data_IF_009961120662
#
_entry.id   IF_009961120662
#
_cell.length_a   1.000
_cell.length_b   1.000
_cell.length_c   1.000
_cell.angle_alpha   90.00
_cell.angle_beta   90.00
_cell.angle_gamma   90.00
#
_symmetry.space_group_name_H-M   'P 1'
#
loop_
_entity.id
_entity.type
_entity.pdbx_description
1 polymer ?
#
# COMPACT_ATOMS: atom_id res chain seq x y z
N UNK A 1 -12.53 15.29 -12.76
CA UNK A 1 -13.66 13.94 -13.03
C UNK A 1 -13.85 13.03 -12.09
N UNK A 2 -14.73 13.16 -11.62
CA UNK A 2 -15.21 11.85 -10.83
C UNK A 2 -15.74 10.75 -11.45
N UNK A 3 -14.80 9.65 -11.62
CA UNK A 3 -15.49 8.42 -12.07
C UNK A 3 -16.12 8.18 -11.01
N UNK A 4 -17.40 8.13 -11.14
CA UNK A 4 -18.38 7.66 -10.29
C UNK A 4 -18.21 5.42 -10.58
N UNK A 5 -18.72 5.13 -9.70
CA UNK A 5 -18.60 3.58 -10.04
C UNK A 5 -19.54 2.96 -10.83
N UNK A 6 -18.99 3.33 -12.63
CA UNK A 6 -19.32 2.43 -13.67
C UNK A 6 -19.10 1.08 -12.92
N UNK A 7 -19.92 0.15 -12.53
CA UNK A 7 -19.85 -1.45 -12.97
C UNK A 7 -18.54 -1.84 -13.77
N UNK A 8 -17.37 -2.18 -13.47
CA UNK A 8 -16.41 -2.58 -14.82
C UNK A 8 -16.49 -3.69 -15.13
N UNK A 9 -17.88 -3.36 -16.22
CA UNK A 9 -18.22 -5.26 -16.87
C UNK A 9 -16.59 -5.32 -17.46
N UNK A 10 -16.40 -6.60 -17.28
CA UNK A 10 -14.83 -7.36 -18.16
C UNK A 10 -15.84 -7.96 -18.94
N UNK A 11 -15.85 -7.25 -19.84
CA UNK A 11 -16.19 -7.86 -21.22
C UNK A 11 -15.29 -7.42 -22.27
N UNK A 12 -14.91 -8.04 -23.67
CA UNK A 12 -14.28 -7.96 -24.42
C UNK A 12 -14.67 -6.45 -25.08
N UNK A 13 -15.57 -5.37 -25.32
CA UNK A 13 -15.41 -4.12 -25.66
C UNK A 13 -14.65 -3.30 -24.33
N UNK A 14 -14.86 -3.33 -23.52
CA UNK A 14 -14.61 -2.88 -22.27
C UNK A 14 -12.75 -2.98 -22.46
N UNK A 15 -12.33 -4.01 -22.20
CA UNK A 15 -11.04 -4.18 -22.76
C UNK A 15 -10.09 -3.20 -23.75
N UNK A 16 -10.76 -3.58 -24.69
CA UNK A 16 -10.31 -3.04 -25.97
C UNK A 16 -10.48 -1.35 -25.70
N UNK A 17 -11.60 -1.07 -25.73
CA UNK A 17 -11.68 0.49 -24.67
C UNK A 17 -10.56 1.18 -23.92
N UNK A 18 -10.20 0.04 -22.58
CA UNK A 18 -9.07 0.34 -21.50
C UNK A 18 -7.57 0.21 -22.38
N UNK A 19 -7.30 -0.56 -23.45
CA UNK A 19 -6.60 -1.07 -24.08
C UNK A 19 -5.92 0.09 -24.87
N UNK A 20 -6.91 0.97 -25.58
CA UNK A 20 -6.96 1.85 -26.45
C UNK A 20 -6.89 3.28 -25.73
N UNK A 21 -7.34 3.66 -24.21
CA UNK A 21 -6.54 4.36 -23.46
C UNK A 21 -5.84 4.30 -23.26
N UNK A 22 -4.80 3.50 -22.54
CA UNK A 22 -3.81 3.06 -22.06
C UNK A 22 -2.49 3.25 -23.00
N UNK A 23 -2.65 3.18 -24.63
CA UNK A 23 -1.92 3.43 -25.41
C UNK A 23 -1.74 4.77 -25.99
N UNK A 24 -2.94 5.09 -25.64
CA UNK A 24 -3.06 6.42 -26.01
C UNK A 24 -2.29 7.60 -25.09
N UNK A 25 -2.99 6.93 -23.62
CA UNK A 25 -1.90 8.00 -22.67
C UNK A 25 -0.38 7.88 -22.51
N UNK A 26 -0.18 6.49 -22.99
CA UNK A 26 1.74 6.25 -23.33
C UNK A 26 2.18 6.84 -24.20
N UNK A 27 1.45 6.91 -25.57
CA UNK A 27 2.08 8.26 -26.77
C UNK A 27 1.54 9.20 -26.13
N UNK A 28 1.25 9.68 -25.32
CA UNK A 28 1.03 11.37 -25.01
C UNK A 28 2.22 11.68 -24.14
N UNK A 29 2.92 10.64 -22.88
CA UNK A 29 3.49 10.77 -22.23
C UNK A 29 4.91 10.93 -22.49
N UNK A 30 5.92 11.46 -22.51
CA UNK A 30 7.11 11.49 -22.43
C UNK A 30 7.95 11.06 -21.23
N UNK A 31 7.96 9.91 -21.84
CA UNK A 31 8.88 8.70 -20.48
C UNK A 31 10.40 9.09 -20.74
N UNK A 32 10.96 9.55 -19.76
CA UNK A 32 12.48 9.33 -19.69
C UNK A 32 13.27 8.35 -20.21
N UNK A 33 14.12 8.80 -20.79
CA UNK A 33 14.91 7.41 -21.35
C UNK A 33 15.72 6.37 -20.11
N UNK A 34 15.63 7.15 -19.07
CA UNK A 34 16.28 6.42 -17.90
C UNK A 34 15.64 5.88 -16.96
N UNK A 35 14.13 5.92 -17.44
CA UNK A 35 13.14 5.34 -16.97
C UNK A 35 12.86 3.55 -17.28
N UNK A 36 13.75 2.55 -16.33
CA UNK A 36 13.83 0.99 -16.65
C UNK A 36 12.54 0.30 -15.93
N UNK A 37 11.57 0.78 -15.38
CA UNK A 37 10.46 0.21 -14.66
C UNK A 37 8.98 0.91 -14.47
N UNK A 38 8.18 -0.13 -14.76
CA UNK A 38 6.59 0.70 -14.37
C UNK A 38 6.35 0.21 -12.78
N UNK A 39 5.97 1.63 -12.24
CA UNK A 39 4.87 1.24 -10.90
C UNK A 39 3.74 1.54 -11.13
N UNK A 40 2.48 0.57 -10.48
CA UNK A 40 1.26 0.64 -10.35
C UNK A 40 0.97 0.71 -8.92
N UNK A 41 0.18 1.24 -8.54
CA UNK A 41 -0.30 1.19 -7.00
C UNK A 41 -1.93 1.40 -6.57
N UNK A 42 -2.73 0.61 -6.59
CA UNK A 42 -3.73 0.13 -6.68
C UNK A 42 -4.18 -0.66 -5.33
N UNK A 43 -4.42 -0.24 -4.20
CA UNK A 43 -4.48 -1.36 -3.29
C UNK A 43 -5.50 -2.61 -3.70
N UNK A 44 -7.08 -2.10 -4.33
CA UNK A 44 -7.48 -3.93 -4.23
C UNK A 44 -6.58 -4.75 -5.42
N UNK A 45 -5.61 -4.31 -5.79
CA UNK A 45 -4.78 -5.46 -6.50
C UNK A 45 -4.29 -6.72 -6.11
N UNK A 46 -4.21 -6.17 -4.45
CA UNK A 46 -3.88 -7.32 -3.34
C UNK A 46 -5.41 -8.82 -4.10
N UNK A 47 -6.02 -8.46 -4.54
CA UNK A 47 -7.29 -9.48 -4.64
C UNK A 47 -7.00 -10.12 -6.06
N UNK A 48 -6.16 -9.77 -6.75
CA UNK A 48 -6.03 -10.61 -8.14
C UNK A 48 -4.36 -10.61 -8.65
N UNK A 49 -3.68 -10.93 -7.49
CA UNK A 49 -1.76 -11.62 -7.34
C UNK A 49 -2.00 -12.49 -7.99
N UNK A 50 -2.83 -13.34 -8.49
CA UNK A 50 -2.71 -15.21 -9.04
C UNK A 50 -2.69 -14.39 -10.38
N UNK A 51 -3.79 -13.64 -10.74
CA UNK A 51 -3.96 -13.31 -11.67
C UNK A 51 -2.46 -12.30 -12.48
N UNK A 52 -2.11 -11.37 -12.19
CA UNK A 52 -1.21 -10.91 -12.14
C UNK A 52 -0.05 -11.23 -12.32
N UNK A 53 0.48 -12.25 -11.32
CA UNK A 53 1.99 -13.18 -11.24
C UNK A 53 1.43 -14.11 -12.83
N UNK A 54 0.64 -14.57 -13.21
CA UNK A 54 0.31 -15.35 -14.16
C UNK A 54 0.35 -14.75 -15.63
N UNK A 55 0.09 -13.21 -15.67
CA UNK A 55 0.46 -12.47 -16.47
C UNK A 55 1.84 -11.96 -16.98
N UNK A 56 2.63 -11.47 -15.70
CA UNK A 56 3.73 -10.75 -15.41
C UNK A 56 5.04 -11.81 -15.09
N UNK A 57 4.94 -13.27 -14.88
CA UNK A 57 5.78 -13.85 -14.21
C UNK A 57 6.77 -13.31 -13.47
N UNK A 58 7.73 -13.61 -13.84
CA UNK A 58 9.23 -13.64 -12.67
C UNK A 58 9.10 -11.46 -13.25
N UNK A 59 8.72 -10.80 -14.27
CA UNK A 59 8.67 -9.56 -14.21
C UNK A 59 8.02 -8.87 -13.16
N UNK A 60 7.57 -9.16 -12.61
CA UNK A 60 6.53 -8.57 -11.22
C UNK A 60 7.14 -8.46 -9.99
N UNK A 61 7.47 -7.23 -9.36
CA UNK A 61 7.50 -7.63 -8.01
C UNK A 61 6.38 -6.91 -7.27
N UNK A 62 5.83 -7.25 -6.11
CA UNK A 62 4.13 -6.67 -5.05
C UNK A 62 5.55 -6.48 -4.07
N UNK A 63 5.35 -5.09 -3.70
CA UNK A 63 4.96 -4.48 -2.12
C UNK A 63 3.53 -4.32 -2.07
N UNK A 64 3.10 -5.54 -0.42
CA UNK A 64 2.52 -5.38 0.17
C UNK A 64 2.60 -4.05 1.29
N UNK A 65 2.05 -3.12 1.76
CA UNK A 65 1.64 -2.40 2.97
C UNK A 65 0.91 -3.41 3.94
N UNK A 66 1.33 -3.56 4.95
CA UNK A 66 0.58 -3.88 6.34
C UNK A 66 0.76 -2.86 7.24
N UNK A 67 -0.56 -2.59 7.84
CA UNK A 67 -0.54 -1.81 9.37
C UNK A 67 -1.61 -2.04 10.28
N UNK A 68 -1.08 -1.35 11.44
CA UNK A 68 -2.61 -1.84 12.41
C UNK A 68 -3.71 -2.09 12.33
N UNK A 69 -5.17 -2.59 12.18
CA UNK A 69 -5.88 -2.81 11.27
C UNK A 69 -6.44 -1.88 12.17
N UNK A 70 -6.69 -1.22 13.24
CA UNK A 70 -7.84 -0.44 14.52
C UNK A 70 -7.22 0.81 13.75
N UNK A 71 -6.15 1.51 13.32
CA UNK A 71 -5.59 2.65 12.62
C UNK A 71 -6.68 2.93 10.78
N UNK A 72 -6.44 1.49 10.87
CA UNK A 72 -7.03 1.69 9.23
C UNK A 72 -8.53 1.81 9.22
N UNK A 73 -9.10 1.04 9.79
CA UNK A 73 -10.45 1.14 10.27
C UNK A 73 -11.03 2.54 10.51
N UNK A 74 -10.18 3.08 11.47
CA UNK A 74 -10.74 4.45 11.71
C UNK A 74 -10.54 5.56 11.09
N UNK A 75 -9.51 4.95 9.82
CA UNK A 75 -9.23 6.22 9.33
C UNK A 75 -10.53 6.93 8.22
N UNK A 76 -10.39 7.94 8.10
CA UNK A 76 -11.41 8.81 7.34
C UNK A 76 -10.81 9.51 6.38
N UNK A 77 -11.43 9.12 5.00
CA UNK A 77 -10.83 10.33 3.73
C UNK A 77 -11.75 11.52 3.74
N UNK A 78 -11.38 12.49 2.63
CA UNK A 78 -11.83 13.71 2.91
C UNK A 78 -12.95 13.98 1.63
N UNK A 79 -12.72 12.55 0.68
CA UNK A 79 -13.73 12.48 -0.21
C UNK A 79 -14.99 11.66 0.12
N UNK A 80 -15.37 10.78 1.73
CA UNK A 80 -15.89 10.22 1.51
C UNK A 80 -16.99 10.24 2.98
N UNK A 81 -17.56 10.60 3.77
CA UNK A 81 -18.53 10.59 4.89
C UNK A 81 -18.10 9.55 5.45
N UNK A 82 -17.73 9.65 7.25
CA UNK A 82 -17.85 8.15 7.64
C UNK A 82 -16.36 7.59 7.54
N UNK A 83 -16.05 6.05 7.72
CA UNK A 83 -15.26 4.99 7.74
C UNK A 83 -14.78 4.79 6.97
N UNK A 84 -13.43 5.29 6.10
CA UNK A 84 -13.37 5.07 4.88
C UNK A 84 -13.35 3.80 4.73
N UNK A 85 -12.87 2.54 5.20
CA UNK A 85 -12.55 1.24 5.30
C UNK A 85 -13.75 0.30 5.86
N UNK A 86 -14.71 -0.16 5.78
CA UNK A 86 -15.30 -1.19 5.88
C UNK A 86 -14.52 -2.52 6.84
N UNK A 87 -14.78 -3.08 7.90
CA UNK A 87 -14.21 -4.09 8.89
C UNK A 87 -14.20 -5.16 7.99
N UNK A 88 -15.61 -5.43 6.83
CA UNK A 88 -15.24 -7.05 6.46
C UNK A 88 -13.97 -6.48 5.12
N UNK A 89 -14.07 -5.38 4.48
CA UNK A 89 -12.86 -5.15 3.81
C UNK A 89 -11.22 -5.41 3.97
N UNK A 90 -11.11 -5.01 5.36
CA UNK A 90 -10.19 -4.78 5.82
C UNK A 90 -9.51 -6.28 6.25
N UNK A 91 -10.75 -7.02 6.87
CA UNK A 91 -10.38 -8.05 6.48
C UNK A 91 -9.82 -9.31 5.70
N UNK A 92 -11.15 -9.04 4.70
CA UNK A 92 -10.49 -9.80 3.50
C UNK A 92 -9.53 -9.27 2.86
N UNK A 93 -8.89 -7.92 2.54
CA UNK A 93 -7.52 -7.34 1.63
C UNK A 93 -6.64 -7.76 2.92
N UNK A 94 -6.85 -7.84 4.33
CA UNK A 94 -5.36 -8.00 4.74
C UNK A 94 -5.03 -9.66 4.86
N UNK A 95 -6.25 -10.71 5.21
CA UNK A 95 -6.02 -12.27 4.29
C UNK A 95 -5.11 -12.33 3.41
N UNK A 96 -5.81 -11.70 2.25
CA UNK A 96 -4.95 -11.86 0.98
C UNK A 96 -3.49 -11.23 0.95
N UNK A 97 -3.10 -10.62 1.77
CA UNK A 97 -1.73 -9.57 1.83
C UNK A 97 -0.89 -10.64 3.00
N UNK A 98 -2.04 -11.45 3.61
CA UNK A 98 -0.70 -12.50 4.56
C UNK A 98 -0.54 -14.09 3.49
N UNK A 99 -1.84 -13.81 2.65
CA UNK A 99 -1.12 -15.40 2.09
C UNK A 99 -0.17 -14.68 0.94
N UNK A 100 0.31 -14.04 0.81
CA UNK A 100 1.48 -14.01 -0.09
C UNK A 100 2.47 -13.52 0.67
N UNK A 101 2.83 -13.65 1.93
CA UNK A 101 4.18 -13.19 2.61
C UNK A 101 5.56 -13.95 2.68
N UNK A 102 4.88 -15.24 1.91
CA UNK A 102 6.14 -15.81 2.24
C UNK A 102 6.81 -15.95 -0.27
N UNK A 103 6.28 -15.39 -0.36
CA UNK A 103 6.37 -15.29 -2.07
C UNK A 103 7.48 -14.40 -2.47
N UNK A 104 8.12 -15.26 -2.97
CA UNK A 104 9.84 -14.59 -3.71
C UNK A 104 9.68 -13.45 -3.83
N UNK A 105 8.50 -13.13 -4.94
CA UNK A 105 8.41 -11.78 -5.53
C UNK A 105 7.47 -10.71 -4.85
N UNK A 106 7.41 -11.14 -3.64
CA UNK A 106 6.47 -10.39 -2.50
C UNK A 106 7.86 -9.56 -1.51
N UNK A 107 7.43 -8.51 -1.17
CA UNK A 107 7.68 -7.81 0.08
C UNK A 107 6.21 -7.16 0.77
N UNK A 108 6.56 -7.64 2.36
CA UNK A 108 5.54 -7.39 3.48
C UNK A 108 6.32 -6.25 4.09
N UNK A 109 5.98 -5.05 4.15
CA UNK A 109 6.04 -4.17 4.45
C UNK A 109 5.67 -3.17 5.68
N UNK A 110 5.62 -3.41 6.85
CA UNK A 110 4.70 -2.76 7.89
C UNK A 110 5.34 -1.31 7.92
N UNK A 111 3.80 -0.62 7.78
CA UNK A 111 3.77 0.85 7.86
C UNK A 111 4.44 1.61 9.43
N UNK A 112 4.00 0.95 9.93
CA UNK A 112 4.61 1.61 11.39
C UNK A 112 6.14 1.43 11.35
N UNK A 113 6.77 0.52 10.83
CA UNK A 113 8.30 0.18 11.02
C UNK A 113 8.94 0.65 10.01
N UNK A 114 8.13 1.51 8.23
CA UNK A 114 8.46 2.28 7.57
C UNK A 114 8.68 3.61 7.71
N UNK A 115 7.40 4.49 8.54
CA UNK A 115 7.32 5.68 9.26
C UNK A 115 8.59 5.81 10.20
N UNK A 116 8.81 4.82 11.66
CA UNK A 116 9.87 5.09 12.43
C UNK A 116 11.09 4.96 12.24
N UNK A 117 11.31 4.14 10.88
CA UNK A 117 12.76 3.72 10.41
C UNK A 117 12.80 3.88 8.85
N UNK A 118 12.48 4.67 8.40
CA UNK A 118 12.46 5.55 7.32
C UNK A 118 13.87 5.07 6.46
N UNK A 119 14.71 5.16 6.91
CA UNK A 119 15.96 4.64 6.18
C UNK A 119 16.47 3.13 5.98
N UNK A 120 16.22 2.49 6.92
CA UNK A 120 17.15 1.27 6.68
C UNK A 120 15.77 0.14 6.23
N UNK A 121 14.46 0.80 6.33
CA UNK A 121 12.67 -0.03 5.26
C UNK A 121 12.84 0.31 4.29
N UNK A 122 13.22 1.49 3.69
CA UNK A 122 13.47 1.72 2.03
C UNK A 122 15.03 1.56 1.92
N UNK A 123 16.13 1.35 2.18
CA UNK A 123 16.92 0.45 1.74
C UNK A 123 16.66 -0.79 1.35
N UNK A 124 15.72 -1.78 2.39
CA UNK A 124 15.47 -3.42 2.32
C UNK A 124 14.60 -3.34 1.14
N UNK A 125 13.59 -2.29 1.30
CA UNK A 125 12.22 -2.00 -0.19
C UNK A 125 13.44 -1.81 -1.53
N UNK A 126 14.49 -1.17 -1.37
CA UNK A 126 15.10 -0.43 -2.90
C UNK A 126 16.15 -1.84 -3.16
N UNK A 127 16.61 -2.58 -2.13
CA UNK A 127 17.48 -3.84 -2.04
C UNK A 127 16.63 -4.97 -3.25
N UNK A 128 15.28 -5.19 -2.45
CA UNK A 128 14.28 -6.49 -2.93
C UNK A 128 13.90 -5.89 -4.55
N UNK A 129 13.79 -4.98 -4.77
CA UNK A 129 13.66 -4.19 -6.00
C UNK A 129 14.68 -3.91 -7.20
N UNK A 130 15.93 -4.43 -6.39
CA UNK A 130 17.11 -4.35 -7.45
C UNK A 130 17.50 -2.75 -7.57
N UNK A 131 17.07 -2.23 -6.51
CA UNK A 131 17.58 0.06 -7.08
C UNK A 131 18.29 0.41 -6.76
N UNK A 132 19.17 1.37 -6.91
CA UNK A 132 19.98 1.93 -5.50
C UNK A 132 19.74 2.85 -4.84
N UNK A 133 19.79 2.86 -3.66
CA UNK A 133 19.25 4.28 -2.72
C UNK A 133 19.91 5.37 -3.21
N UNK A 134 19.09 6.69 -3.68
CA UNK A 134 19.76 8.28 -4.20
C UNK A 134 19.05 9.18 -3.19
N UNK A 135 19.68 10.29 -3.98
CA UNK A 135 19.08 11.74 -2.76
C UNK A 135 18.05 11.91 -3.13
N UNK A 136 17.14 11.27 -3.97
CA UNK A 136 15.55 11.45 -4.47
C UNK A 136 14.45 11.01 -3.60
N UNK A 137 15.46 9.65 -2.73
CA UNK A 137 14.19 8.79 -2.53
C UNK A 137 14.42 9.42 -0.90
N UNK A 138 15.79 9.69 -0.75
CA UNK A 138 15.64 10.40 0.85
C UNK A 138 15.03 11.48 1.07
N UNK A 139 14.92 12.54 0.09
CA UNK A 139 14.34 13.57 0.12
C UNK A 139 13.27 13.64 -0.82
N UNK A 140 12.54 12.65 -0.68
CA UNK A 140 11.20 12.36 -1.15
C UNK A 140 10.52 13.63 -1.31
N UNK A 141 10.07 14.73 -0.39
CA UNK A 141 9.51 15.27 -0.20
C UNK A 141 9.51 16.75 -1.63
N UNK A 142 11.05 16.99 -1.78
CA UNK A 142 11.30 17.97 -2.73
C UNK A 142 11.44 17.31 -4.30
N UNK A 143 11.59 16.18 -3.99
CA UNK A 143 11.64 15.13 -5.42
C UNK A 143 10.65 14.45 -6.12
N UNK A 144 9.22 14.60 -5.22
CA UNK A 144 8.11 13.68 -5.86
C UNK A 144 7.32 14.68 -6.88
N UNK A 145 7.32 14.00 -7.98
CA UNK A 145 6.10 14.93 -8.85
C UNK A 145 4.59 15.13 -8.46
N UNK A 146 4.45 14.28 -7.41
CA UNK A 146 3.19 14.51 -6.34
C UNK A 146 3.29 15.50 -5.44
N UNK A 147 3.08 16.66 -5.62
CA UNK A 147 3.25 17.24 -4.41
C UNK A 147 1.88 18.15 -3.67
N UNK A 148 0.83 17.67 -3.99
CA UNK A 148 -0.52 17.66 -4.07
C UNK A 148 -1.87 16.55 -4.61
N UNK A 149 -2.50 16.21 -3.54
CA UNK A 149 -3.62 15.55 -3.81
C UNK A 149 -4.30 15.33 -2.88
N UNK A 150 -5.71 14.73 -3.19
CA UNK A 150 -6.92 14.79 -2.75
C UNK A 150 -6.84 14.21 -1.16
N UNK A 151 -6.53 12.85 -1.37
CA UNK A 151 -5.64 12.00 -0.34
C UNK A 151 -4.99 12.53 1.19
N UNK A 152 -4.53 14.31 0.69
CA UNK A 152 -3.77 14.57 1.44
C UNK A 152 -4.62 15.65 2.28
N UNK A 153 -5.76 15.17 2.30
CA UNK A 153 -6.34 16.07 2.92
C UNK A 153 -6.44 18.10 2.71
N UNK A 154 -6.07 18.01 1.32
CA UNK A 154 -5.74 19.31 0.63
C UNK A 154 -4.69 20.01 0.86
N UNK A 155 -3.67 18.97 1.50
CA UNK A 155 -2.34 19.88 2.29
C UNK A 155 -0.92 19.19 1.40
N UNK A 156 -0.35 19.47 1.87
CA UNK A 156 1.10 19.46 0.32
C UNK A 156 1.28 18.09 1.17
N UNK A 157 2.23 17.43 -0.12
CA UNK A 157 3.09 16.02 0.64
C UNK A 157 4.06 16.93 2.13
N UNK A 158 3.92 16.38 2.50
CA UNK A 158 5.04 16.10 3.99
C UNK A 158 6.05 15.32 4.30
N UNK A 159 6.89 15.63 5.13
CA UNK A 159 7.98 14.63 5.55
C UNK A 159 6.84 13.71 6.33
N UNK A 160 7.82 12.62 6.72
CA UNK A 160 7.37 11.32 7.21
C UNK A 160 7.10 11.79 9.02
N UNK A 161 5.85 10.99 9.07
CA UNK A 161 4.98 10.98 10.52
C UNK A 161 4.68 10.33 11.28
N UNK A 162 4.52 9.98 12.55
CA UNK A 162 3.95 8.96 13.22
C UNK A 162 2.45 9.49 13.86
N UNK A 163 2.24 10.93 13.43
CA UNK A 163 1.07 10.65 14.36
C UNK A 163 0.00 10.42 13.76
N UNK A 164 -0.16 9.81 12.92
CA UNK A 164 -0.96 8.63 12.73
C UNK A 164 -1.43 7.28 12.86
N UNK A 165 -0.45 7.10 13.97
CA UNK A 165 -0.40 5.78 14.91
C UNK A 165 -1.28 6.25 15.83
N UNK A 166 -1.51 5.26 16.10
CA UNK A 166 -2.50 5.08 17.43
C UNK A 166 -3.92 5.80 17.60
N UNK A 167 -4.19 6.11 16.63
CA UNK A 167 -5.41 7.71 16.04
C UNK A 167 -6.71 6.39 16.83
N UNK A 168 -6.88 5.38 16.50
CA UNK A 168 -8.08 4.73 16.85
C UNK A 168 -8.18 4.73 18.81
N UNK A 169 -7.53 5.33 19.50
CA UNK A 169 -7.52 5.11 20.79
C UNK A 169 -8.24 6.74 21.11
N UNK A 170 -8.66 7.43 20.24
CA UNK A 170 -9.38 8.61 20.26
C UNK A 170 -10.91 8.07 20.78
N UNK A 171 -11.78 8.94 21.84
CA UNK A 171 -13.13 8.50 22.44
C UNK A 171 -14.55 8.10 20.81
N UNK A 172 -14.10 9.09 20.17
CA UNK A 172 -14.68 9.08 18.89
C UNK A 172 -15.20 7.33 18.03
N UNK A 173 -14.18 6.81 18.35
CA UNK A 173 -13.60 5.02 17.76
C UNK A 173 -13.81 4.37 18.56
N UNK A 174 -14.30 4.36 20.14
CA UNK A 174 -14.33 3.30 20.76
C UNK A 174 -15.49 2.63 20.79
N UNK A 175 -16.88 2.28 19.93
CA UNK A 175 -17.55 1.52 19.91
C UNK A 175 -17.58 0.98 18.50
N UNK A 176 -16.61 1.44 17.27
CA UNK A 176 -15.68 0.95 15.81
C UNK A 176 -15.23 -0.28 16.45
N UNK A 177 -14.20 0.15 17.24
CA UNK A 177 -13.29 -0.53 17.59
C UNK A 177 -13.41 -2.03 18.80
N UNK A 178 -14.36 -1.49 19.35
CA UNK A 178 -15.51 -2.49 20.51
C UNK A 178 -15.86 -3.85 19.47
N UNK A 179 -16.59 -3.22 17.81
CA UNK A 179 -17.14 -4.24 17.15
C UNK A 179 -16.31 -4.52 16.41
N UNK A 180 -15.00 -4.33 15.90
CA UNK A 180 -13.82 -4.76 15.64
C UNK A 180 -13.18 -5.83 16.11
N UNK A 181 -12.79 -5.98 17.34
CA UNK A 181 -12.02 -6.80 18.04
C UNK A 181 -12.81 -7.87 18.41
N UNK A 182 -14.24 -7.85 18.46
CA UNK A 182 -15.36 -9.25 18.77
C UNK A 182 -15.06 -9.76 17.86
N UNK A 183 -14.44 -9.52 16.44
CA UNK A 183 -14.16 -10.57 15.68
C UNK A 183 -13.37 -11.26 15.58
N UNK A 184 -13.71 -12.90 15.62
CA UNK A 184 -12.42 -13.46 16.04
C UNK A 184 -11.60 -13.62 14.46
N UNK A 185 -11.88 -13.87 13.45
CA UNK A 185 -11.09 -13.06 12.65
C UNK A 185 -10.13 -12.37 13.03
N UNK A 186 -10.37 -11.32 13.02
CA UNK A 186 -9.92 -9.63 13.45
C UNK A 186 -8.56 -9.77 14.34
N UNK A 187 -8.86 -11.04 15.13
CA UNK A 187 -7.70 -11.17 16.39
C UNK A 187 -6.65 -12.43 15.53
N UNK A 188 -6.98 -13.46 14.86
CA UNK A 188 -6.25 -14.26 14.29
C UNK A 188 -5.11 -13.07 13.13
N UNK A 189 -5.67 -12.43 12.44
CA UNK A 189 -5.14 -11.51 11.28
C UNK A 189 -4.11 -10.17 12.11
N UNK A 190 -4.58 -9.83 12.97
CA UNK A 190 -3.91 -8.40 14.20
C UNK A 190 -2.97 -9.39 14.77
N UNK A 191 -2.73 -10.96 15.25
CA UNK A 191 -1.93 -11.67 15.77
C UNK A 191 -0.55 -11.65 14.53
N UNK A 192 -1.25 -12.03 13.57
CA UNK A 192 -0.26 -12.23 12.31
C UNK A 192 0.27 -11.12 11.48
N UNK A 193 -0.49 -9.92 11.85
CA UNK A 193 0.32 -8.68 11.65
C UNK A 193 1.41 -8.41 13.09
N UNK A 194 1.67 -8.45 14.02
CA UNK A 194 2.11 -8.72 14.96
C UNK A 194 3.89 -9.05 14.78
N UNK A 195 3.35 -10.66 14.37
CA UNK A 195 4.12 -11.43 14.21
C UNK A 195 5.24 -11.18 12.81
N UNK A 196 4.52 -10.57 11.64
CA UNK A 196 5.25 -9.88 11.07
C UNK A 196 6.51 -8.99 10.91
N UNK A 197 5.53 -8.01 11.75
CA UNK A 197 6.50 -6.61 11.77
C UNK A 197 7.51 -7.07 12.66
N UNK A 198 7.14 -7.70 13.82
CA UNK A 198 8.76 -8.07 14.45
C UNK A 198 9.60 -9.30 13.88
N UNK A 199 9.13 -10.27 13.01
CA UNK A 199 9.99 -10.72 12.41
C UNK A 199 10.69 -9.83 11.11
N UNK A 200 10.04 -8.55 10.42
CA UNK A 200 10.28 -7.28 9.76
C UNK A 200 11.79 -6.77 10.43
N UNK A 201 10.96 -6.10 11.87
CA UNK A 201 12.01 -5.66 12.49
C UNK A 201 13.64 -6.13 12.65
N UNK A 202 13.38 -7.44 13.14
CA UNK A 202 14.40 -8.30 13.28
C UNK A 202 15.31 -8.56 11.99
N UNK A 203 14.69 -8.58 10.71
CA UNK A 203 15.28 -8.72 9.43
C UNK A 203 16.24 -7.21 9.54
N UNK A 204 16.07 -5.98 9.96
CA UNK A 204 16.75 -4.96 9.58
C UNK A 204 17.59 -4.71 10.70
N UNK A 205 17.81 -5.14 11.79
CA UNK A 205 18.41 -5.44 12.61
C UNK A 205 19.86 -5.93 12.54
N UNK A 206 19.59 -7.01 11.88
CA UNK A 206 20.62 -7.94 11.22
C UNK A 206 21.58 -7.84 10.10
N UNK A 207 20.91 -6.71 9.38
CA UNK A 207 21.63 -6.24 8.57
C UNK A 207 22.51 -4.90 8.76
N UNK A 208 22.05 -4.15 9.71
CA UNK A 208 23.10 -3.38 10.48
C UNK A 208 24.12 -3.70 11.18
N UNK A 209 24.13 -5.07 11.70
CA UNK A 209 25.34 -5.83 12.48
C UNK A 209 26.25 -6.31 11.23
N UNK A 210 26.04 -6.37 10.51
CA UNK A 210 26.73 -7.39 9.25
C UNK A 210 27.75 -6.53 8.18
#
# INVERSE_FOLDING_TARGET
MFLTRRDFKSDFWNHQIQRIRITRDLLKRDIPASSKRWCEKSPPNVRYLEQLFREFGRDLKVILMIRDGRDVITSMHPLREGYYIPIERWINDTRQTIRWKDHPQVLLVPYESLVSNFRPVIEQVLTFLEAAMSQEVLDYTNYSGVQQHDAFHGQHLRPLYTASQRKWELPEHRERIDLFLQNEEVQELMNSIVDIRQAFDLSLENVERA
#
